data_IF_894457578742
#
_entry.id   IF_894457578742
#
_cell.length_a   1.000
_cell.length_b   1.000
_cell.length_c   1.000
_cell.angle_alpha   90.00
_cell.angle_beta   90.00
_cell.angle_gamma   90.00
#
_symmetry.space_group_name_H-M   'P 1'
#
loop_
_entity.id
_entity.type
_entity.pdbx_description
1 polymer ?
#
# COMPACT_ATOMS: atom_id res chain seq x y z
N UNK A 1 7.85 -10.84 -24.54
CA UNK A 1 8.55 -10.87 -23.48
C UNK A 1 8.37 -9.68 -22.67
N UNK A 2 7.84 -9.78 -21.63
CA UNK A 2 7.17 -8.62 -20.97
C UNK A 2 8.66 -8.19 -20.76
N UNK A 3 8.47 -6.29 -20.70
CA UNK A 3 9.59 -5.56 -20.39
C UNK A 3 9.99 -5.96 -18.76
N UNK A 4 11.05 -6.30 -17.89
CA UNK A 4 11.29 -6.03 -16.83
C UNK A 4 11.24 -4.89 -16.45
N UNK A 5 10.14 -4.62 -14.89
CA UNK A 5 9.55 -3.92 -14.77
C UNK A 5 10.70 -2.94 -14.28
N UNK A 6 10.92 -1.73 -14.75
CA UNK A 6 11.81 -0.34 -14.65
C UNK A 6 12.44 -0.14 -13.19
N UNK A 7 13.62 -0.27 -12.95
CA UNK A 7 13.69 -0.71 -11.37
C UNK A 7 13.32 0.72 -10.32
N UNK A 8 12.88 1.48 -11.03
CA UNK A 8 12.48 2.61 -10.35
C UNK A 8 10.93 2.29 -10.19
N UNK A 9 9.82 1.75 -10.91
CA UNK A 9 8.73 1.40 -10.77
C UNK A 9 8.53 -0.23 -9.82
N UNK A 10 9.96 -0.87 -9.81
CA UNK A 10 9.67 -1.78 -8.66
C UNK A 10 10.17 -1.39 -7.51
N UNK A 11 10.73 -0.47 -6.86
CA UNK A 11 10.58 0.47 -5.98
C UNK A 11 9.13 0.88 -5.47
N UNK A 12 8.69 1.38 -6.48
CA UNK A 12 7.17 2.51 -5.86
C UNK A 12 6.61 1.41 -5.19
N UNK A 13 6.37 -0.15 -6.54
CA UNK A 13 5.30 -1.30 -5.80
C UNK A 13 6.10 -1.97 -4.45
N UNK A 14 7.26 -2.01 -4.08
CA UNK A 14 7.95 -2.02 -2.97
C UNK A 14 7.16 -1.30 -1.46
N UNK A 15 7.33 0.06 -2.04
CA UNK A 15 6.97 0.97 -1.44
C UNK A 15 5.67 0.96 -0.66
N UNK A 16 4.74 0.74 -2.32
CA UNK A 16 3.38 0.80 -2.16
C UNK A 16 2.75 -0.66 -1.24
N UNK A 17 3.28 -1.81 -1.33
CA UNK A 17 2.98 -2.80 -0.33
C UNK A 17 3.51 -2.91 1.22
N UNK A 18 4.54 -2.38 1.45
CA UNK A 18 4.75 -1.62 2.57
C UNK A 18 3.91 -1.16 3.41
N UNK A 19 3.71 0.00 2.96
CA UNK A 19 2.41 1.33 3.23
C UNK A 19 1.06 0.29 3.74
N UNK A 20 0.81 -0.40 2.75
CA UNK A 20 -0.61 -1.13 2.86
C UNK A 20 -0.68 -2.60 3.80
N UNK A 21 1.16 -3.22 4.04
CA UNK A 21 1.32 -4.12 5.28
C UNK A 21 1.19 -3.55 6.48
N UNK A 22 1.89 -1.79 6.63
CA UNK A 22 1.56 -1.22 7.87
C UNK A 22 0.51 -0.76 8.27
N UNK A 23 -0.08 -0.40 7.35
CA UNK A 23 -2.07 -0.03 7.38
C UNK A 23 -2.68 -1.36 8.03
N UNK A 24 -2.44 -2.51 7.43
CA UNK A 24 -2.95 -3.97 8.15
C UNK A 24 -2.77 -3.78 9.27
N UNK A 25 -1.28 -4.10 9.85
CA UNK A 25 -0.50 -4.32 11.00
C UNK A 25 -1.35 -3.31 12.02
N UNK A 26 -1.74 -1.91 11.83
CA UNK A 26 -2.70 -0.98 12.62
C UNK A 26 -3.77 -0.82 12.31
N UNK A 27 -4.52 -2.03 11.61
CA UNK A 27 -5.88 -2.21 11.83
C UNK A 27 -5.82 -3.38 11.96
N UNK A 28 -4.84 -4.47 12.42
CA UNK A 28 -5.11 -5.51 13.33
C UNK A 28 -5.76 -5.71 14.60
N UNK A 29 -5.45 -4.47 15.16
CA UNK A 29 -6.14 -4.79 16.78
C UNK A 29 -7.61 -4.41 16.78
N UNK A 30 -8.19 -3.33 15.36
CA UNK A 30 -9.56 -2.97 15.62
C UNK A 30 -10.51 -4.33 14.95
N UNK A 31 -9.93 -4.86 14.11
CA UNK A 31 -10.34 -6.30 14.27
C UNK A 31 -10.54 -7.44 15.23
N UNK A 32 -9.77 -7.16 16.07
CA UNK A 32 -10.01 -7.79 17.46
C UNK A 32 -11.05 -7.01 18.72
N UNK A 33 -11.88 -6.01 17.97
CA UNK A 33 -12.52 -5.75 19.11
C UNK A 33 -12.12 -4.44 19.98
N UNK A 34 -10.36 -4.09 20.04
CA UNK A 34 -10.16 -3.24 20.81
C UNK A 34 -10.53 -1.81 20.14
N UNK A 35 -10.88 -1.17 20.94
CA UNK A 35 -11.19 0.14 20.85
C UNK A 35 -9.65 0.93 20.84
N UNK A 36 -9.92 1.25 19.40
CA UNK A 36 -8.33 2.59 18.83
C UNK A 36 -9.14 3.84 18.82
N UNK A 37 -8.16 4.77 18.87
CA UNK A 37 -8.39 6.20 18.98
C UNK A 37 -8.17 6.15 17.07
N UNK A 38 -10.07 6.75 17.16
CA UNK A 38 -9.79 7.52 15.56
C UNK A 38 -8.83 8.38 14.66
N UNK A 39 -7.77 8.83 15.42
CA UNK A 39 -6.55 9.19 14.75
C UNK A 39 -5.63 8.00 14.18
N UNK A 40 -5.74 7.28 14.95
CA UNK A 40 -5.01 5.93 14.19
C UNK A 40 -5.31 5.15 12.90
N UNK A 41 -6.99 5.34 13.14
CA UNK A 41 -8.11 4.51 11.53
C UNK A 41 -8.11 5.33 10.87
N UNK A 42 -7.65 6.55 10.43
CA UNK A 42 -7.71 7.67 9.95
C UNK A 42 -6.08 7.93 9.43
N UNK A 43 -5.15 7.10 10.01
CA UNK A 43 -3.75 7.57 9.43
C UNK A 43 -3.91 6.10 8.88
N UNK A 44 -4.44 4.71 9.00
CA UNK A 44 -4.32 3.44 8.32
C UNK A 44 -4.96 3.67 7.55
N UNK A 45 -6.46 4.26 6.86
CA UNK A 45 -6.98 4.43 5.87
C UNK A 45 -5.77 5.15 4.93
N UNK A 46 -5.63 6.35 5.19
CA UNK A 46 -4.34 7.04 4.19
C UNK A 46 -3.07 6.46 3.73
N UNK A 47 -2.69 5.28 5.08
CA UNK A 47 -1.51 4.65 4.52
C UNK A 47 -2.01 3.36 3.18
N UNK A 48 -3.39 2.82 3.66
CA UNK A 48 -3.71 2.22 2.99
C UNK A 48 -3.75 2.77 1.29
N UNK A 49 -4.99 3.61 0.96
CA UNK A 49 -5.20 3.93 0.18
C UNK A 49 -3.54 5.05 -0.71
N UNK A 50 -2.81 5.46 -0.09
CA UNK A 50 -1.38 5.56 -0.38
C UNK A 50 -0.62 4.54 -1.15
N UNK A 51 -0.39 2.95 -0.46
CA UNK A 51 0.11 1.78 -0.55
C UNK A 51 -0.75 1.59 -1.89
N UNK A 52 -1.94 1.27 -2.00
CA UNK A 52 -2.75 0.58 -3.12
C UNK A 52 -2.61 1.76 -4.38
N UNK A 53 -2.61 3.13 -4.46
CA UNK A 53 -2.32 4.18 -5.51
C UNK A 53 -0.64 3.81 -6.02
N UNK A 54 -0.08 3.19 -5.05
CA UNK A 54 1.42 3.65 -5.72
C UNK A 54 1.86 1.70 -6.33
N UNK A 55 1.01 0.93 -5.44
CA UNK A 55 0.81 -0.28 -6.45
C UNK A 55 0.16 -0.23 -7.84
N UNK A 56 -1.03 0.51 -8.07
CA UNK A 56 -1.74 0.63 -8.59
C UNK A 56 -0.69 1.09 -10.37
N UNK A 57 -0.08 2.34 -9.71
CA UNK A 57 0.55 3.15 -10.90
C UNK A 57 2.04 1.78 -11.37
N UNK A 58 2.35 1.40 -10.26
CA UNK A 58 3.60 0.39 -10.87
C UNK A 58 3.02 -0.75 -11.50
N UNK A 59 1.72 -0.83 -11.44
CA UNK A 59 1.01 -2.33 -12.80
C UNK A 59 0.84 -1.25 -13.75
N UNK A 60 0.00 -0.78 -14.03
CA UNK A 60 -0.38 0.56 -15.44
C UNK A 60 1.11 0.53 -15.91
N UNK A 61 1.94 1.36 -15.07
CA UNK A 61 3.00 1.88 -16.32
C UNK A 61 4.21 1.10 -16.58
N UNK A 62 4.00 -0.63 -16.07
CA UNK A 62 4.55 -1.93 -16.47
C UNK A 62 3.89 -2.35 -17.65
N UNK A 63 2.68 -2.42 -17.33
CA UNK A 63 1.98 -3.43 -18.36
C UNK A 63 1.28 -2.74 -19.79
N UNK A 64 1.38 -1.35 -19.38
CA UNK A 64 1.45 -0.21 -20.83
C UNK A 64 2.72 -0.85 -21.61
N UNK A 65 3.65 -0.89 -21.35
CA UNK A 65 5.20 -1.55 -22.19
C UNK A 65 5.32 -2.69 -22.93
#
# INVERSE_FOLDING_TARGET
MASPTPGFFKKIKIAGKVLMAGSGAILAPAVADVHMPGVLMEIAKGLFIAGSVMVAVAAVAVEGE
#
